data_IF_600911003308
#
_entry.id   IF_600911003308
#
_cell.length_a   1.000
_cell.length_b   1.000
_cell.length_c   1.000
_cell.angle_alpha   90.00
_cell.angle_beta   90.00
_cell.angle_gamma   90.00
#
_symmetry.space_group_name_H-M   'P 1'
#
loop_
_entity.id
_entity.type
_entity.pdbx_description
1 polymer ?
#
# COMPACT_ATOMS: atom_id res chain seq x y z
N UNK A 1 10.95 -16.53 16.38
CA UNK A 1 10.66 -16.62 14.62
C UNK A 1 10.67 -15.02 14.12
N UNK A 2 10.79 -14.78 12.84
CA UNK A 2 10.41 -13.17 12.57
C UNK A 2 9.21 -13.29 12.08
N UNK A 3 8.59 -12.02 12.10
CA UNK A 3 7.17 -11.42 11.53
C UNK A 3 6.09 -11.83 12.69
N UNK A 4 6.18 -11.92 13.87
CA UNK A 4 5.28 -12.59 14.81
C UNK A 4 4.63 -11.33 15.64
N UNK A 5 5.21 -10.36 15.69
CA UNK A 5 4.80 -9.02 16.85
C UNK A 5 3.19 -9.02 16.43
N UNK A 6 2.18 -8.93 17.50
CA UNK A 6 0.97 -8.05 17.34
C UNK A 6 0.89 -6.82 17.56
N UNK A 7 -0.11 -5.95 16.76
CA UNK A 7 -0.10 -4.30 16.79
C UNK A 7 -0.75 -4.39 18.22
N UNK A 8 -0.10 -3.62 19.03
CA UNK A 8 -0.82 -2.82 20.69
C UNK A 8 -0.30 -1.20 20.17
N UNK A 9 -0.81 -0.66 21.12
CA UNK A 9 -0.57 1.24 20.84
C UNK A 9 0.48 1.32 21.52
N UNK A 10 1.26 0.54 22.14
CA UNK A 10 2.66 0.61 22.51
C UNK A 10 3.55 0.14 21.21
N UNK A 11 3.47 -0.65 20.36
CA UNK A 11 3.76 -1.14 19.57
C UNK A 11 3.15 -1.02 17.93
N UNK A 12 2.79 -0.02 17.85
CA UNK A 12 2.37 0.35 16.34
C UNK A 12 2.68 -0.37 15.24
N UNK A 13 2.35 -0.99 13.96
CA UNK A 13 2.67 -1.02 12.71
C UNK A 13 3.01 0.28 12.02
N UNK A 14 3.95 0.14 10.89
CA UNK A 14 4.17 1.51 10.33
C UNK A 14 4.30 0.74 8.92
N UNK A 15 3.13 1.50 8.48
CA UNK A 15 3.09 1.58 6.80
C UNK A 15 3.39 2.77 5.58
N UNK A 16 4.32 2.26 4.98
CA UNK A 16 4.65 3.21 3.98
C UNK A 16 4.40 2.99 2.46
N UNK A 17 3.97 4.12 2.08
CA UNK A 17 3.86 4.26 0.06
C UNK A 17 4.67 4.70 0.12
N UNK A 18 5.19 4.36 -1.39
CA UNK A 18 6.18 5.29 -2.40
C UNK A 18 5.00 5.38 -3.62
N UNK A 19 4.51 6.70 -4.07
CA UNK A 19 3.65 6.22 -4.83
C UNK A 19 4.50 7.34 -6.19
N UNK A 20 4.42 6.35 -7.69
CA UNK A 20 4.26 7.02 -8.62
C UNK A 20 3.49 8.05 -8.64
N UNK A 21 3.97 9.32 -9.45
CA UNK A 21 2.97 10.13 -9.66
C UNK A 21 3.93 10.50 -11.05
N UNK A 22 4.63 10.32 -11.70
CA UNK A 22 5.56 10.70 -13.38
C UNK A 22 3.91 10.65 -13.92
N UNK A 23 4.71 11.51 -15.53
CA UNK A 23 3.82 11.72 -16.94
C UNK A 23 3.04 10.06 -17.21
N UNK A 24 3.32 9.25 -17.08
CA UNK A 24 2.40 7.89 -17.41
C UNK A 24 1.94 7.66 -16.73
N UNK A 25 1.33 8.13 -15.66
CA UNK A 25 0.20 7.46 -14.47
C UNK A 25 -0.77 8.50 -15.37
N UNK A 26 -0.82 9.31 -15.91
CA UNK A 26 -1.86 9.43 -16.38
C UNK A 26 -2.37 9.31 -17.34
N UNK A 27 -1.72 7.80 -18.07
CA UNK A 27 -2.08 6.84 -19.26
C UNK A 27 -3.62 6.11 -18.42
N UNK A 28 -4.27 5.55 -19.06
CA UNK A 28 -5.36 4.59 -18.83
C UNK A 28 -4.88 3.13 -18.38
N UNK A 29 -5.33 2.83 -17.18
CA UNK A 29 -5.17 1.71 -16.92
C UNK A 29 -5.97 0.48 -17.40
N UNK A 30 -5.00 -0.62 -17.47
CA UNK A 30 -5.19 -2.08 -18.00
C UNK A 30 -7.02 -2.21 -17.96
N UNK A 31 -7.66 -2.18 -19.35
CA UNK A 31 -9.08 -2.67 -19.57
C UNK A 31 -10.11 -1.49 -18.79
N UNK A 32 -9.63 -0.19 -18.62
CA UNK A 32 -10.49 1.07 -17.98
C UNK A 32 -9.91 2.01 -18.63
N UNK A 33 -11.05 2.63 -18.82
CA UNK A 33 -10.78 4.45 -19.59
C UNK A 33 -9.96 5.21 -18.30
N UNK A 34 -10.15 4.86 -17.17
CA UNK A 34 -9.84 5.70 -15.96
C UNK A 34 -7.93 5.66 -15.93
N UNK A 35 -7.44 7.14 -15.85
CA UNK A 35 -6.25 7.36 -15.13
C UNK A 35 -5.72 6.08 -14.36
N UNK A 36 -4.31 5.73 -14.56
CA UNK A 36 -3.44 4.92 -13.68
C UNK A 36 -3.79 5.85 -12.04
N UNK A 37 -3.00 7.10 -12.37
CA UNK A 37 -2.93 7.69 -11.20
C UNK A 37 -4.08 8.23 -10.46
N UNK A 38 -5.86 7.94 -10.99
CA UNK A 38 -6.69 7.96 -10.74
C UNK A 38 -7.23 6.71 -9.32
N UNK A 39 -7.48 5.21 -10.44
CA UNK A 39 -7.28 4.23 -9.65
C UNK A 39 -6.08 3.88 -8.53
N UNK A 40 -5.01 4.92 -8.55
CA UNK A 40 -4.67 4.31 -7.41
C UNK A 40 -4.66 5.36 -6.02
N UNK A 41 -5.08 6.48 -6.56
CA UNK A 41 -5.60 7.19 -5.65
C UNK A 41 -6.76 6.48 -4.86
N UNK A 42 -7.72 6.26 -5.77
CA UNK A 42 -8.97 5.77 -5.22
C UNK A 42 -8.71 4.46 -3.93
N UNK A 43 -7.81 3.47 -4.93
CA UNK A 43 -7.43 2.47 -4.51
C UNK A 43 -6.69 2.98 -2.62
N UNK A 44 -5.78 3.42 -2.50
CA UNK A 44 -5.31 4.36 -1.51
C UNK A 44 -6.21 4.50 -0.11
N UNK A 45 -7.10 5.42 -1.05
CA UNK A 45 -8.25 6.12 -0.25
C UNK A 45 -9.03 5.10 -0.02
N UNK A 46 -9.69 4.17 0.10
CA UNK A 46 -10.46 2.70 0.49
C UNK A 46 -9.25 2.22 1.61
N UNK A 47 -8.15 2.01 1.21
CA UNK A 47 -6.99 1.26 2.07
C UNK A 47 -7.75 2.15 3.37
N UNK A 48 -6.69 3.54 3.57
CA UNK A 48 -6.56 4.03 4.64
C UNK A 48 -8.11 4.06 5.42
N UNK A 49 -9.57 4.24 4.54
CA UNK A 49 -10.86 4.01 5.19
C UNK A 49 -10.95 2.85 5.95
N UNK A 50 -10.82 1.53 5.43
CA UNK A 50 -10.32 0.12 5.78
C UNK A 50 -9.46 0.47 7.01
N UNK A 51 -8.50 0.81 6.92
CA UNK A 51 -7.50 1.19 8.22
C UNK A 51 -8.18 1.37 9.30
N UNK A 52 -8.58 2.61 9.05
CA UNK A 52 -8.99 3.44 10.62
C UNK A 52 -10.23 2.34 11.11
N UNK A 53 -10.91 2.44 10.21
CA UNK A 53 -12.36 1.45 10.53
C UNK A 53 -12.08 0.37 11.52
N UNK A 54 -10.86 -0.08 10.76
CA UNK A 54 -9.94 -1.71 11.62
C UNK A 54 -9.60 -1.08 13.29
N UNK A 55 -9.10 0.13 13.33
CA UNK A 55 -8.33 0.87 14.37
C UNK A 55 -10.12 1.72 15.15
N UNK A 56 -10.67 1.57 14.73
CA UNK A 56 -12.19 1.75 15.51
C UNK A 56 -13.25 0.48 16.42
N UNK A 57 -12.91 0.38 18.04
CA UNK A 57 -14.09 -0.34 18.05
C UNK A 57 -15.26 -0.57 18.97
N UNK A 58 -15.54 0.81 18.43
CA UNK A 58 -17.51 1.15 18.81
C UNK A 58 -17.64 2.64 17.83
N UNK A 59 -19.32 2.46 17.73
CA UNK A 59 -19.41 2.87 16.79
C UNK A 59 -19.35 5.25 17.22
N UNK A 60 -18.47 4.84 18.42
CA UNK A 60 -18.52 6.37 19.18
C UNK A 60 -17.14 6.57 19.69
N UNK A 61 -16.24 5.74 19.41
CA UNK A 61 -15.05 5.58 19.56
C UNK A 61 -13.83 6.30 18.66
N UNK A 62 -13.06 7.35 19.13
CA UNK A 62 -11.98 7.13 18.43
C UNK A 62 -10.78 6.40 17.99
N UNK A 63 -10.14 6.27 16.99
CA UNK A 63 -9.39 5.14 16.22
C UNK A 63 -8.33 5.26 17.55
N UNK A 64 -7.87 4.10 17.71
CA UNK A 64 -6.50 4.01 18.31
C UNK A 64 -5.58 4.07 17.79
N UNK A 65 -4.37 4.20 18.24
CA UNK A 65 -2.99 4.36 17.52
C UNK A 65 -2.23 3.11 17.40
N UNK A 66 -2.59 2.50 16.69
CA UNK A 66 -2.77 1.30 15.70
C UNK A 66 -1.16 1.42 14.66
N UNK A 67 -1.25 1.97 14.11
CA UNK A 67 -0.53 2.64 12.63
C UNK A 67 -0.15 3.76 12.77
N UNK A 68 0.91 3.67 12.12
CA UNK A 68 1.78 4.96 11.87
C UNK A 68 2.17 4.97 9.96
N UNK A 69 1.16 5.82 9.35
CA UNK A 69 0.93 5.74 8.04
C UNK A 69 1.78 6.79 7.19
N UNK A 70 2.76 6.59 6.15
CA UNK A 70 3.70 7.36 5.32
C UNK A 70 2.92 7.29 3.81
N UNK A 71 3.11 8.62 3.13
CA UNK A 71 2.77 8.59 1.79
C UNK A 71 3.74 9.93 1.12
N UNK A 72 4.84 8.80 0.21
CA UNK A 72 5.89 9.74 -0.80
C UNK A 72 5.51 9.38 -1.96
N UNK A 73 5.00 10.38 -2.52
CA UNK A 73 4.97 10.93 -4.45
C UNK A 73 6.03 11.10 -5.04
N UNK A 74 6.22 10.49 -6.02
CA UNK A 74 7.68 11.09 -6.66
C UNK A 74 7.33 11.13 -8.43
N UNK A 75 7.24 11.66 -9.01
CA UNK A 75 7.27 12.68 -9.86
C UNK A 75 7.96 13.86 -10.28
N UNK A 76 7.27 14.65 -10.78
CA UNK A 76 7.96 16.11 -10.62
C UNK A 76 8.49 16.37 -9.86
N UNK A 77 7.99 16.31 -7.92
CA UNK A 77 8.97 16.45 -7.00
C UNK A 77 8.53 14.78 -6.23
N UNK A 78 9.81 14.75 -5.22
CA UNK A 78 9.62 14.02 -4.08
C UNK A 78 9.32 14.43 -3.21
N UNK A 79 8.31 14.21 -2.48
CA UNK A 79 8.16 14.41 -1.00
C UNK A 79 6.25 13.51 -0.40
N UNK A 80 6.02 14.09 0.49
CA UNK A 80 4.73 14.05 1.48
C UNK A 80 3.68 14.37 0.72
N UNK A 81 2.61 13.19 0.19
CA UNK A 81 1.33 12.96 -0.67
C UNK A 81 -0.01 14.27 0.05
N UNK A 82 0.36 13.60 1.14
CA UNK A 82 -0.96 13.98 2.22
C UNK A 82 -1.53 15.36 2.29
N UNK A 83 -2.72 16.08 2.17
CA UNK A 83 -2.78 17.22 1.65
C UNK A 83 -3.55 17.63 3.10
N UNK A 84 -3.95 19.13 2.88
CA UNK A 84 -4.79 20.03 3.85
C UNK A 84 -3.69 19.77 5.52
N UNK A 85 -4.53 19.50 6.65
CA UNK A 85 -3.60 19.64 7.93
C UNK A 85 -2.26 18.44 7.98
N UNK A 86 -2.57 17.46 6.99
CA UNK A 86 -1.41 16.54 7.16
C UNK A 86 -0.61 16.69 6.66
N UNK A 87 -0.46 18.13 5.89
CA UNK A 87 0.62 18.08 4.40
C UNK A 87 2.06 18.70 5.02
N UNK A 88 3.58 18.03 4.17
CA UNK A 88 4.07 18.12 5.16
C UNK A 88 4.87 17.42 5.53
N UNK A 89 4.00 16.37 6.34
CA UNK A 89 4.64 14.71 7.05
C UNK A 89 4.64 13.84 6.28
N UNK A 90 5.66 13.46 6.40
CA UNK A 90 6.41 11.99 6.26
C UNK A 90 5.63 10.70 6.60
N UNK A 91 5.75 11.01 7.92
CA UNK A 91 4.70 10.06 8.74
C UNK A 91 3.49 10.93 9.51
N UNK A 92 2.43 10.28 9.71
CA UNK A 92 0.72 10.53 10.41
C UNK A 92 0.64 9.46 11.46
N UNK A 93 0.15 9.40 12.52
CA UNK A 93 -0.87 8.21 13.49
C UNK A 93 -2.30 8.10 12.24
N UNK A 94 -2.62 6.61 12.58
CA UNK A 94 -4.16 6.46 11.97
C UNK A 94 -4.72 7.55 12.45
N UNK A 95 -4.68 8.17 13.94
CA UNK A 95 -5.74 9.10 14.56
C UNK A 95 -5.93 10.61 13.81
N UNK A 96 -4.09 10.37 13.68
CA UNK A 96 -4.53 12.28 12.60
C UNK A 96 -5.26 12.13 11.04
N UNK A 97 -4.70 10.79 10.53
CA UNK A 97 -5.72 10.11 9.15
C UNK A 97 -7.31 10.49 9.40
N UNK A 98 -7.68 9.53 10.78
CA UNK A 98 -9.08 10.10 10.86
C UNK A 98 -9.80 11.52 10.87
N UNK A 99 -8.90 11.62 11.75
CA UNK A 99 -9.55 13.64 12.14
C UNK A 99 -9.29 14.08 10.52
N UNK A 100 -8.21 13.94 9.73
CA UNK A 100 -7.88 15.13 9.17
C UNK A 100 -8.05 14.56 7.45
N UNK A 101 -9.14 14.12 7.05
CA UNK A 101 -9.51 13.78 5.73
C UNK A 101 -9.36 15.06 4.95
N UNK A 102 -8.80 15.15 3.90
CA UNK A 102 -8.40 16.33 2.82
C UNK A 102 -10.24 16.78 2.30
N UNK A 103 -10.66 16.05 1.91
CA UNK A 103 -12.37 16.02 1.74
C UNK A 103 -13.27 14.97 2.01
N UNK A 104 -14.16 15.62 2.00
CA UNK A 104 -15.55 14.40 2.51
C UNK A 104 -16.55 14.04 1.37
N UNK A 105 -16.26 12.98 0.48
CA UNK A 105 -17.17 12.81 -0.84
C UNK A 105 -18.75 11.92 -0.76
N UNK A 106 -19.87 12.25 -1.30
CA UNK A 106 -20.96 11.10 -1.39
C UNK A 106 -20.40 10.70 -2.42
N UNK A 107 -20.77 9.26 -2.31
CA UNK A 107 -20.95 7.93 -3.46
C UNK A 107 -21.72 7.34 -3.14
N UNK A 108 -22.24 6.74 -4.18
CA UNK A 108 -23.03 5.85 -4.13
C UNK A 108 -22.90 4.56 -4.38
N UNK A 109 -23.65 4.28 -2.96
CA UNK A 109 -23.10 2.81 -2.33
C UNK A 109 -24.05 1.96 -3.33
N UNK A 110 -24.36 0.50 -2.87
CA UNK A 110 -25.59 -0.15 -3.42
C UNK A 110 -25.41 -1.48 -2.26
N UNK A 111 -26.49 -1.05 -1.60
CA UNK A 111 -26.87 -1.86 -0.37
C UNK A 111 -28.07 -3.05 -0.55
N UNK A 112 -28.05 -4.52 -0.46
CA UNK A 112 -29.19 -5.13 -0.60
C UNK A 112 -30.00 -5.41 1.34
N UNK A 113 -31.30 -4.95 0.66
CA UNK A 113 -32.32 -4.64 1.33
C UNK A 113 -33.20 -6.10 1.19
N UNK A 114 -33.01 -6.96 2.04
CA UNK A 114 -34.78 -8.20 1.94
C UNK A 114 -33.70 -9.58 2.71
N UNK A 115 -34.74 -9.84 3.57
CA UNK A 115 -34.35 -11.18 3.86
C UNK A 115 -35.16 -12.34 3.39
N UNK A 116 -34.77 -13.39 2.73
CA UNK A 116 -35.38 -14.20 1.55
C UNK A 116 -36.00 -14.01 0.43
N UNK A 117 -35.61 -14.43 -0.53
CA UNK A 117 -36.18 -14.28 -1.87
C UNK A 117 -36.13 -13.55 -2.95
N UNK A 118 -36.27 -12.05 -2.13
CA UNK A 118 -36.57 -11.12 -2.65
C UNK A 118 -35.44 -9.75 -2.21
N UNK A 119 -34.21 -10.03 -2.41
CA UNK A 119 -33.49 -8.69 -2.07
C UNK A 119 -33.34 -7.91 -3.30
N UNK A 120 -33.83 -6.53 -2.73
CA UNK A 120 -33.93 -5.48 -3.75
C UNK A 120 -32.52 -4.80 -3.52
N UNK A 121 -31.88 -4.30 -4.46
CA UNK A 121 -30.68 -3.46 -4.56
C UNK A 121 -31.13 -2.33 -4.68
N UNK A 122 -30.93 -1.17 -2.87
CA UNK A 122 -31.30 -0.15 -3.12
C UNK A 122 -30.10 0.97 -2.88
N UNK A 123 -29.56 1.94 -4.14
CA UNK A 123 -28.60 2.59 -3.53
C UNK A 123 -28.51 3.63 -2.69
N UNK A 124 -27.42 3.56 -1.93
CA UNK A 124 -27.49 4.29 -0.88
C UNK A 124 -26.10 5.46 -0.73
N UNK A 125 -26.41 6.31 -0.23
CA UNK A 125 -25.22 7.33 -0.33
C UNK A 125 -24.83 7.15 0.51
N UNK A 126 -23.43 7.20 0.94
CA UNK A 126 -22.28 7.16 1.97
C UNK A 126 -21.37 8.11 1.84
N UNK A 127 -21.14 8.89 2.98
CA UNK A 127 -19.98 9.80 2.93
C UNK A 127 -18.48 9.67 2.98
N UNK A 128 -17.74 9.20 2.44
CA UNK A 128 -16.55 8.81 2.12
C UNK A 128 -15.27 9.78 2.34
N UNK A 129 -14.41 9.64 2.93
CA UNK A 129 -13.25 10.63 3.20
C UNK A 129 -12.01 10.47 2.22
N UNK A 130 -11.47 11.28 1.88
CA UNK A 130 -10.36 11.50 0.98
C UNK A 130 -9.40 11.96 1.47
N UNK A 131 -8.08 11.70 1.21
CA UNK A 131 -7.01 12.17 2.17
C UNK A 131 -5.97 12.44 0.76
N UNK A 132 -6.11 11.80 -0.36
CA UNK A 132 -5.01 11.84 -1.63
C UNK A 132 -5.75 11.88 -2.63
N UNK A 133 -5.36 13.29 -3.84
CA UNK A 133 -5.75 13.28 -5.25
C UNK A 133 -4.84 12.74 -6.43
N UNK A 134 -5.66 12.19 -7.17
CA UNK A 134 -4.77 11.66 -8.31
C UNK A 134 -3.83 12.98 -8.85
N UNK A 135 -2.37 12.60 -8.92
CA UNK A 135 -1.74 13.25 -9.53
C UNK A 135 -0.76 12.62 -10.90
N UNK A 136 -0.15 13.26 -11.56
CA UNK A 136 0.37 13.16 -12.70
C UNK A 136 1.38 13.99 -13.46
N UNK A 137 2.58 13.45 -13.57
CA UNK A 137 3.52 14.52 -13.91
C UNK A 137 5.18 14.64 -13.68
N UNK A 138 5.76 15.01 -14.85
CA UNK A 138 7.66 14.60 -14.50
C UNK A 138 7.94 13.38 -14.46
N UNK A 139 9.22 12.69 -14.28
CA UNK A 139 9.77 12.05 -14.51
C UNK A 139 9.59 11.06 -13.10
N UNK A 140 10.37 9.72 -13.23
CA UNK A 140 10.00 8.95 -12.20
C UNK A 140 11.52 8.80 -11.29
N UNK A 141 11.56 9.52 -10.54
CA UNK A 141 12.78 9.84 -9.37
C UNK A 141 12.71 8.42 -8.17
N UNK A 142 12.66 7.32 -8.13
CA UNK A 142 12.22 6.31 -7.70
C UNK A 142 13.50 6.36 -6.62
N UNK A 143 14.54 6.58 -7.28
CA UNK A 143 15.60 5.75 -6.21
C UNK A 143 16.14 7.32 -4.48
N UNK A 144 15.14 8.29 -5.38
CA UNK A 144 15.01 9.99 -4.32
C UNK A 144 13.80 9.49 -3.40
N UNK A 145 13.17 8.98 -3.66
CA UNK A 145 11.72 8.13 -2.75
C UNK A 145 12.37 7.31 -1.77
N UNK A 146 13.12 6.14 -2.46
CA UNK A 146 13.78 5.26 -1.61
C UNK A 146 14.41 5.44 -0.79
N UNK A 147 15.55 6.42 -0.98
CA UNK A 147 16.48 7.43 0.15
C UNK A 147 15.35 7.70 1.66
N UNK A 148 14.49 9.05 0.44
CA UNK A 148 13.90 9.24 1.71
C UNK A 148 13.20 8.69 2.51
N UNK A 149 12.31 7.51 1.86
CA UNK A 149 11.55 6.77 2.97
C UNK A 149 12.76 5.93 3.61
N UNK A 150 13.81 5.39 3.26
CA UNK A 150 14.66 5.07 4.08
C UNK A 150 15.25 5.73 5.08
N UNK A 151 15.32 6.83 5.45
CA UNK A 151 15.64 8.02 6.41
C UNK A 151 14.08 8.17 7.58
N UNK A 152 13.27 7.93 6.61
CA UNK A 152 12.27 7.82 7.58
C UNK A 152 11.84 6.54 8.30
N UNK A 153 12.52 5.60 7.62
CA UNK A 153 12.12 4.28 8.49
C UNK A 153 13.28 4.14 9.23
N UNK A 154 14.30 4.50 9.01
CA UNK A 154 15.92 4.43 10.13
C UNK A 154 15.00 5.18 11.22
N UNK A 155 14.65 6.55 10.99
CA UNK A 155 14.13 7.10 12.34
C UNK A 155 13.15 6.40 13.30
N UNK A 156 12.04 5.78 12.49
CA UNK A 156 10.96 4.95 13.09
C UNK A 156 11.54 3.38 13.70
N UNK A 157 12.68 2.91 12.72
CA UNK A 157 13.00 1.01 13.91
C UNK A 157 13.65 1.72 15.02
N UNK A 158 14.38 2.91 14.89
CA UNK A 158 15.07 3.21 16.15
C UNK A 158 14.37 3.72 17.79
N UNK A 159 13.02 4.26 17.14
CA UNK A 159 12.12 4.56 18.07
C UNK A 159 11.41 3.43 18.50
N UNK A 160 10.90 2.26 17.46
CA UNK A 160 10.12 1.26 17.67
C UNK A 160 10.53 0.02 17.61
N UNK A 161 11.86 -0.15 19.06
CA UNK A 161 12.68 -1.57 18.01
C UNK A 161 11.82 -2.77 18.40
N UNK A 162 10.85 -2.45 19.38
CA UNK A 162 9.67 -3.90 19.37
C UNK A 162 8.70 -4.20 18.78
N UNK A 163 8.29 -3.09 18.12
CA UNK A 163 6.97 -3.31 16.72
C UNK A 163 7.07 -4.21 16.02
N UNK A 164 6.43 -4.52 15.15
CA UNK A 164 6.28 -5.14 13.82
C UNK A 164 7.09 -4.72 12.85
N UNK A 165 7.65 -5.12 11.73
CA UNK A 165 8.51 -4.37 11.27
C UNK A 165 7.89 -3.37 10.14
N UNK A 166 8.16 -2.10 9.61
CA UNK A 166 7.39 -1.67 8.75
C UNK A 166 7.37 -2.40 7.31
N UNK A 167 6.17 -2.16 7.04
CA UNK A 167 5.63 -2.40 5.53
C UNK A 167 5.77 -1.26 4.48
N UNK A 168 6.66 -1.40 3.76
CA UNK A 168 6.89 -0.33 2.48
C UNK A 168 6.04 -0.84 0.73
N UNK A 169 5.51 -0.24 0.38
CA UNK A 169 5.05 -0.44 -0.74
C UNK A 169 5.67 0.50 -1.80
N UNK A 170 6.10 0.04 -3.09
CA UNK A 170 6.28 0.79 -4.06
C UNK A 170 5.09 0.95 -4.94
N UNK A 171 4.63 1.71 -5.56
CA UNK A 171 3.36 1.44 -6.83
C UNK A 171 4.06 2.24 -7.97
N UNK A 172 4.24 1.77 -8.97
CA UNK A 172 5.15 2.09 -10.17
C UNK A 172 4.10 1.58 -11.49
N UNK A 173 4.59 2.29 -12.46
CA UNK A 173 4.20 1.77 -13.99
C UNK A 173 5.18 2.19 -14.42
N UNK A 174 6.60 2.30 -14.16
CA UNK A 174 7.86 2.79 -15.25
C UNK A 174 9.03 2.25 -14.09
N UNK A 175 9.96 2.66 -15.21
CA UNK A 175 11.35 2.40 -14.45
C UNK A 175 12.03 3.70 -14.09
N UNK A 176 12.83 3.35 -12.92
CA UNK A 176 13.44 4.67 -12.43
C UNK A 176 14.19 5.41 -13.41
N UNK A 177 14.55 6.73 -13.32
CA UNK A 177 15.17 8.06 -14.26
C UNK A 177 16.27 8.33 -13.58
N UNK A 178 16.35 8.43 -12.35
CA UNK A 178 17.41 9.00 -11.74
C UNK A 178 18.46 7.80 -10.97
N UNK A 179 18.67 6.35 -11.64
CA UNK A 179 19.39 5.39 -11.31
C UNK A 179 18.79 4.35 -11.24
N UNK A 180 19.86 3.13 -10.44
CA UNK A 180 19.08 1.63 -10.25
C UNK A 180 19.14 2.20 -8.83
N UNK A 181 17.79 1.85 -8.61
CA UNK A 181 16.57 1.46 -7.39
C UNK A 181 17.26 0.37 -6.88
N UNK A 182 17.66 -0.67 -6.76
CA UNK A 182 18.54 -1.90 -6.34
C UNK A 182 19.05 -1.38 -5.25
N UNK A 183 19.70 -0.74 -5.62
CA UNK A 183 20.83 -0.45 -3.71
C UNK A 183 20.30 0.81 -2.76
N UNK A 184 19.17 1.04 -3.16
CA UNK A 184 17.94 2.00 -2.77
C UNK A 184 16.90 0.92 -1.59
N UNK A 185 16.82 0.03 -2.24
CA UNK A 185 15.97 -1.01 -2.15
C UNK A 185 16.77 -1.63 -1.03
N UNK A 186 17.79 -2.36 -1.23
CA UNK A 186 18.58 -3.42 -0.48
C UNK A 186 19.00 -2.43 0.74
N UNK A 187 19.20 -1.07 0.81
CA UNK A 187 19.34 -0.47 2.04
C UNK A 187 18.08 -0.04 2.90
N UNK A 188 17.19 -0.01 2.65
CA UNK A 188 15.93 -0.01 3.21
C UNK A 188 15.41 -1.52 3.76
N UNK A 189 15.51 -2.62 3.30
CA UNK A 189 15.06 -4.15 3.26
C UNK A 189 16.53 -4.27 4.46
N UNK A 190 17.51 -3.77 4.49
CA UNK A 190 18.74 -3.53 5.55
C UNK A 190 18.03 -3.27 7.20
N UNK A 191 17.00 -2.27 7.04
CA UNK A 191 16.20 -1.92 8.49
C UNK A 191 15.94 -3.08 8.99
N UNK A 192 15.69 -2.63 10.34
CA UNK A 192 14.57 -3.48 10.81
C UNK A 192 14.54 -3.00 12.31
N UNK A 193 13.34 -4.08 13.31
CA UNK A 193 12.95 -4.20 14.45
C UNK A 193 13.83 -5.32 15.05
N UNK A 194 13.43 -5.85 16.37
CA UNK A 194 13.90 -7.01 16.28
C UNK A 194 12.48 -8.47 16.24
N UNK A 195 11.71 -8.01 15.29
CA UNK A 195 10.76 -9.15 15.06
C UNK A 195 11.25 -9.25 13.37
N UNK A 196 12.06 -8.54 12.58
CA UNK A 196 12.35 -9.03 11.58
C UNK A 196 12.76 -7.47 10.66
N UNK A 197 13.18 -7.54 9.41
CA UNK A 197 13.44 -6.19 8.29
C UNK A 197 12.42 -6.00 8.05
N UNK A 198 12.40 -4.73 7.16
CA UNK A 198 11.67 -3.78 6.25
C UNK A 198 11.20 -4.99 5.75
N UNK A 199 10.11 -5.02 5.31
CA UNK A 199 9.22 -5.31 4.46
C UNK A 199 9.14 -4.20 2.91
N UNK A 200 9.67 -4.69 1.69
CA UNK A 200 9.57 -4.02 0.56
C UNK A 200 8.80 -5.13 -0.06
N UNK A 201 7.48 -4.52 -0.65
CA UNK A 201 6.51 -4.74 -1.84
C UNK A 201 6.45 -4.05 -2.88
N UNK A 202 6.53 -4.32 -4.07
CA UNK A 202 6.42 -3.68 -5.39
C UNK A 202 4.87 -4.26 -6.36
N UNK A 203 4.35 -3.13 -6.48
CA UNK A 203 2.91 -3.57 -7.63
C UNK A 203 3.21 -2.19 -8.71
N UNK A 204 3.39 -3.24 -9.85
CA UNK A 204 3.52 -2.93 -11.34
C UNK A 204 1.67 -2.12 -11.65
N UNK A 205 1.39 -1.19 -11.95
CA UNK A 205 0.46 -0.76 -12.82
C UNK A 205 0.37 -0.83 -14.32
N UNK A 206 -0.41 -1.82 -14.90
CA UNK A 206 0.13 -1.63 -16.18
C UNK A 206 -1.04 -0.75 -16.99
N UNK A 207 -0.87 -0.04 -17.97
CA UNK A 207 -1.62 0.42 -19.39
C UNK A 207 -1.84 -1.27 -20.19
N UNK A 208 -1.07 -2.26 -20.66
CA UNK A 208 -0.73 -3.17 -21.70
C UNK A 208 -2.32 -4.16 -21.25
N UNK A 209 -3.19 -4.88 -21.88
CA UNK A 209 -4.09 -5.59 -20.98
C UNK A 209 -3.19 -7.04 -21.42
N UNK A 210 -2.67 -7.27 -20.15
CA UNK A 210 -2.53 -8.85 -19.68
C UNK A 210 -2.59 -9.10 -18.57
N UNK A 211 -2.36 -10.53 -17.79
CA UNK A 211 -2.96 -11.08 -17.04
C UNK A 211 -2.09 -10.61 -16.13
N UNK A 212 -2.70 -10.30 -14.53
CA UNK A 212 -2.02 -10.24 -13.67
C UNK A 212 -0.96 -11.59 -13.23
N UNK A 213 -0.16 -11.09 -12.86
CA UNK A 213 0.76 -12.31 -12.26
C UNK A 213 1.07 -12.00 -10.56
N UNK A 214 0.48 -12.86 -9.56
CA UNK A 214 0.72 -12.41 -8.32
C UNK A 214 1.65 -13.38 -7.76
N UNK A 215 2.76 -12.66 -6.91
CA UNK A 215 3.32 -13.16 -6.00
C UNK A 215 4.53 -14.35 -6.80
N UNK A 216 4.81 -14.18 -7.75
CA UNK A 216 5.92 -14.62 -9.02
C UNK A 216 7.04 -15.39 -7.87
N UNK A 217 7.40 -16.78 -7.77
CA UNK A 217 8.94 -16.80 -6.86
C UNK A 217 9.82 -17.40 -8.28
N UNK A 218 9.89 -17.22 -9.27
CA UNK A 218 10.72 -17.22 -10.48
C UNK A 218 10.78 -16.15 -11.38
N UNK A 219 12.02 -15.34 -11.27
CA UNK A 219 12.07 -14.34 -12.53
C UNK A 219 11.77 -14.43 -14.11
N UNK A 220 11.95 -15.92 -14.11
CA UNK A 220 11.79 -16.57 -15.67
C UNK A 220 10.87 -16.52 -16.13
N UNK A 221 9.68 -16.07 -15.32
CA UNK A 221 7.98 -16.11 -15.73
C UNK A 221 7.62 -14.39 -16.47
N UNK A 222 8.74 -13.60 -15.88
CA UNK A 222 8.44 -12.08 -16.24
C UNK A 222 9.32 -11.44 -17.88
N UNK A 223 8.44 -11.09 -18.32
CA UNK A 223 9.05 -10.76 -19.74
C UNK A 223 10.12 -9.86 -20.08
N UNK A 224 10.19 -8.73 -19.58
CA UNK A 224 10.57 -7.22 -19.53
C UNK A 224 11.62 -7.32 -18.49
N UNK A 225 12.68 -6.70 -18.37
CA UNK A 225 13.91 -6.06 -17.46
C UNK A 225 13.18 -5.62 -16.29
N UNK A 226 12.70 -4.64 -16.30
CA UNK A 226 11.55 -3.65 -15.65
C UNK A 226 10.64 -4.74 -14.41
N UNK A 227 10.23 -5.74 -14.82
CA UNK A 227 9.35 -6.61 -14.36
C UNK A 227 10.55 -7.12 -13.49
N UNK A 228 11.66 -7.84 -13.85
CA UNK A 228 12.63 -8.12 -13.13
C UNK A 228 13.29 -7.40 -12.07
N UNK A 229 13.58 -6.53 -12.40
CA UNK A 229 14.26 -5.17 -11.27
C UNK A 229 13.03 -5.24 -10.30
N UNK A 230 11.91 -4.56 -10.30
CA UNK A 230 10.68 -5.30 -9.17
C UNK A 230 10.73 -6.09 -8.73
N UNK A 231 10.76 -7.40 -9.10
CA UNK A 231 10.75 -8.90 -8.55
C UNK A 231 12.23 -8.64 -7.81
N UNK A 232 13.25 -8.68 -8.28
CA UNK A 232 14.78 -8.46 -7.11
C UNK A 232 14.67 -7.60 -5.92
N UNK A 233 13.91 -6.43 -6.22
CA UNK A 233 13.34 -5.48 -5.10
C UNK A 233 12.29 -6.02 -4.30
N UNK A 234 11.84 -6.90 -4.24
CA UNK A 234 10.65 -7.09 -3.80
C UNK A 234 11.28 -8.09 -2.68
N UNK A 235 10.41 -8.12 -1.19
CA UNK A 235 10.70 -8.65 0.16
C UNK A 235 10.33 -10.38 -0.43
N UNK A 236 10.76 -11.49 0.17
CA UNK A 236 10.04 -12.75 0.76
C UNK A 236 8.88 -12.70 1.47
N UNK A 237 7.70 -13.12 0.67
CA UNK A 237 6.38 -12.55 1.82
C UNK A 237 6.65 -13.87 2.99
N UNK A 238 6.41 -13.15 4.14
CA UNK A 238 6.41 -13.55 5.52
C UNK A 238 5.41 -15.11 5.30
N UNK A 239 6.02 -15.95 5.92
CA UNK A 239 4.44 -17.15 6.69
C UNK A 239 3.37 -16.38 6.28
N UNK A 240 3.19 -15.93 7.62
CA UNK A 240 1.44 -15.11 8.06
C UNK A 240 0.43 -14.36 6.70
N UNK A 241 1.93 -13.92 5.81
CA UNK A 241 0.99 -13.10 4.42
C UNK A 241 0.84 -14.68 3.52
N UNK A 242 1.27 -15.41 3.39
CA UNK A 242 1.25 -16.84 2.55
C UNK A 242 0.00 -17.73 2.99
N UNK A 243 -0.34 -17.29 4.25
CA UNK A 243 -1.92 -18.08 4.90
C UNK A 243 -3.27 -17.24 4.69
N UNK A 244 -2.64 -16.07 4.60
CA UNK A 244 -3.70 -14.55 4.15
C UNK A 244 -3.90 -15.02 3.14
N UNK A 245 -3.11 -15.11 1.77
CA UNK A 245 -2.98 -15.32 0.57
C UNK A 245 -4.11 -16.87 -0.30
N UNK A 246 -3.51 -17.80 0.93
CA UNK A 246 -4.39 -19.13 0.93
C UNK A 246 -5.90 -18.90 1.11
N UNK A 247 -5.93 -18.32 1.87
CA UNK A 247 -7.67 -17.57 2.62
C UNK A 247 -8.14 -17.15 1.42
N UNK A 248 -7.71 -16.11 0.56
CA UNK A 248 -8.32 -15.25 -0.31
C UNK A 248 -7.86 -16.23 -1.89
N UNK A 249 -7.61 -17.62 -2.02
CA UNK A 249 -7.66 -18.28 -3.02
C UNK A 249 -6.53 -17.37 -4.10
N UNK A 250 -5.56 -17.28 -3.54
CA UNK A 250 -4.27 -16.67 -4.31
C UNK A 250 -3.26 -17.24 -4.19
N UNK A 251 -2.83 -18.13 -5.23
CA UNK A 251 -1.56 -19.40 -5.59
C UNK A 251 -0.13 -18.53 -4.78
N UNK A 252 0.32 -18.84 -3.65
CA UNK A 252 1.96 -18.50 -3.44
C UNK A 252 2.54 -19.51 -3.23
N UNK A 253 3.22 -19.98 -4.05
CA UNK A 253 4.50 -20.77 -3.67
C UNK A 253 5.67 -20.59 -2.94
N UNK A 254 6.04 -21.24 -2.49
CA UNK A 254 7.50 -21.45 -1.46
C UNK A 254 9.17 -20.66 -2.22
N UNK A 255 8.72 -19.40 -1.56
CA UNK A 255 9.48 -18.41 -1.81
C UNK A 255 9.28 -17.36 -2.65
N UNK A 256 7.53 -17.29 -2.45
CA UNK A 256 7.01 -16.34 -3.83
C UNK A 256 7.42 -14.93 -3.17
N UNK A 257 7.55 -13.89 -3.52
CA UNK A 257 8.25 -12.33 -3.31
C UNK A 257 6.97 -11.09 -3.47
N UNK A 258 6.69 -10.36 -2.74
CA UNK A 258 5.64 -9.12 -2.60
C UNK A 258 5.66 -8.32 -3.84
N UNK A 259 5.29 -9.47 -4.94
CA UNK A 259 5.33 -8.64 -6.54
C UNK A 259 4.13 -8.83 -7.19
N UNK A 260 3.43 -8.01 -7.18
CA UNK A 260 2.48 -8.06 -8.63
C UNK A 260 2.71 -7.13 -9.56
N UNK A 261 2.67 -7.98 -10.87
CA UNK A 261 3.11 -7.63 -12.10
C UNK A 261 1.51 -7.29 -12.90
N UNK A 262 1.68 -6.86 -14.01
CA UNK A 262 0.39 -5.64 -14.68
C UNK A 262 -0.65 -6.00 -13.81
N UNK A 263 -0.67 -5.57 -12.47
CA UNK A 263 -2.02 -5.00 -12.07
C UNK A 263 -2.67 -4.10 -12.16
N UNK A 264 -4.41 -4.59 -12.61
CA UNK A 264 -5.79 -4.08 -12.57
C UNK A 264 -5.87 -2.93 -11.34
N UNK A 265 -7.27 -2.75 -11.04
CA UNK A 265 -7.88 -2.37 -10.01
C UNK A 265 -8.16 -3.38 -8.72
N UNK A 266 -8.50 -4.32 -9.49
CA UNK A 266 -8.52 -5.60 -8.52
C UNK A 266 -7.15 -6.52 -7.86
N UNK A 267 -6.60 -6.17 -8.66
CA UNK A 267 -5.36 -6.70 -8.26
C UNK A 267 -4.41 -6.04 -7.23
N UNK A 268 -4.68 -4.56 -7.76
CA UNK A 268 -4.05 -3.56 -6.61
C UNK A 268 -4.71 -4.03 -5.17
N UNK A 269 -5.86 -3.73 -5.21
CA UNK A 269 -6.90 -3.67 -3.92
C UNK A 269 -6.42 -5.25 -3.02
N UNK A 270 -6.30 -6.24 -3.72
CA UNK A 270 -5.94 -7.43 -2.91
C UNK A 270 -4.55 -7.14 -2.36
N UNK A 271 -3.53 -6.65 -3.18
CA UNK A 271 -2.12 -6.79 -3.25
C UNK A 271 -1.99 -5.66 -2.09
N UNK A 272 -2.72 -4.81 -1.68
CA UNK A 272 -2.54 -3.58 -0.37
C UNK A 272 -3.59 -4.15 0.49
N UNK A 273 -4.27 -4.93 0.52
CA UNK A 273 -5.09 -5.42 1.84
C UNK A 273 -4.07 -6.36 2.50
N UNK A 274 -3.49 -8.16 1.58
CA UNK A 274 -2.92 -8.92 1.62
C UNK A 274 -1.56 -7.75 2.71
N UNK A 275 -0.95 -7.21 2.11
CA UNK A 275 0.08 -6.64 2.71
C UNK A 275 0.54 -5.62 3.72
N UNK A 276 -1.35 -5.21 4.05
CA UNK A 276 -1.65 -4.26 5.11
C UNK A 276 -1.81 -5.22 6.11
N UNK A 277 -2.38 -6.45 5.79
CA UNK A 277 -2.54 -7.42 7.22
C UNK A 277 -1.32 -7.58 8.24
N UNK A 278 -0.92 -7.38 8.93
CA UNK A 278 0.10 -7.07 9.96
C UNK A 278 -0.19 -8.20 10.94
N UNK A 279 -1.45 -9.04 10.58
CA UNK A 279 -1.77 -10.02 11.73
C UNK A 279 -2.85 -9.76 12.53
N UNK A 280 -3.42 -10.44 13.40
CA UNK A 280 -5.06 -9.71 14.41
C UNK A 280 -4.28 -9.09 15.42
N UNK A 281 -4.43 -7.89 15.47
CA UNK A 281 -4.47 -6.78 16.91
C UNK A 281 -5.18 -7.20 17.98
N UNK A 282 -4.21 -7.32 18.79
CA UNK A 282 -5.34 -7.58 20.39
C UNK A 282 -6.32 -7.13 20.67
N UNK A 283 -7.13 -7.85 20.70
CA UNK A 283 -8.57 -7.63 21.60
C UNK A 283 -8.64 -7.60 22.88
N UNK A 284 -8.20 -6.15 23.38
CA UNK A 284 -8.55 -6.21 24.45
C UNK A 284 -9.88 -4.64 24.75
#
# INVERSE_FOLDING_TARGET
>A
MAYEKRLDRRNPGCIMFLVDQSGSMDEPIAGEPRPKSQVVAEALNELLYNLVLRCVKGESESPRHYYDIGMIGYGANVGPVFGGALSGRDLVSIVDVADHPLEVVERETVSLQGGGGDAATVPRRQKFPVWIRPTAGGLTPMCAAMDRAGGVMASWVQAHPGSFPPIVFNISDGNATDGDPRVWARRLMSLGTQDGNVLLFNLNVSALPAPTLYFPHDPSVLDNDYARLLFEMSSVLPPYMVDVCQQMSIPTPPGARGFVYNADSSAMVHFLRIGSDTGPMEAR
#
